data_IF_471697709760
#
_entry.id   IF_471697709760
#
_cell.length_a   1.000
_cell.length_b   1.000
_cell.length_c   1.000
_cell.angle_alpha   90.00
_cell.angle_beta   90.00
_cell.angle_gamma   90.00
#
_symmetry.space_group_name_H-M   'P 1'
#
loop_
_entity.id
_entity.type
_entity.pdbx_description
1 polymer ?
#
# COMPACT_ATOMS: atom_id res chain seq x y z
N UNK A 1 -29.31 -13.60 7.76
CA UNK A 1 -27.91 -12.85 7.21
C UNK A 1 -28.49 -12.29 6.36
N UNK A 2 -27.97 -10.82 6.68
CA UNK A 2 -28.03 -9.54 6.42
C UNK A 2 -27.35 -9.29 5.02
N UNK A 3 -27.63 -9.04 3.81
CA UNK A 3 -26.57 -8.56 2.93
C UNK A 3 -25.53 -7.60 3.85
N UNK A 4 -24.02 -7.95 3.41
CA UNK A 4 -22.92 -6.99 3.70
C UNK A 4 -23.16 -5.87 2.58
N UNK A 5 -23.98 -5.07 2.67
CA UNK A 5 -23.74 -3.38 2.55
C UNK A 5 -22.98 -2.67 2.69
N UNK A 6 -21.61 -2.92 2.27
CA UNK A 6 -20.76 -2.25 3.30
C UNK A 6 -19.91 -1.49 1.29
N UNK A 7 -19.46 -0.29 1.97
CA UNK A 7 -19.38 0.66 0.38
C UNK A 7 -17.90 -0.53 -0.41
N UNK A 8 -17.76 -0.53 -1.50
CA UNK A 8 -16.86 -1.28 -2.89
C UNK A 8 -15.67 -0.83 -2.18
N UNK A 9 -14.77 -1.84 -2.19
CA UNK A 9 -13.39 -1.45 -1.81
C UNK A 9 -12.23 -2.24 -2.96
N UNK A 10 -11.42 -1.16 -3.31
CA UNK A 10 -10.52 -1.92 -4.33
C UNK A 10 -8.70 -1.38 -3.23
N UNK A 11 -8.24 -2.47 -3.18
CA UNK A 11 -7.11 -2.67 -2.48
C UNK A 11 -5.98 -2.43 -3.50
N UNK A 12 -5.00 -2.01 -3.83
CA UNK A 12 -3.72 -1.92 -3.74
C UNK A 12 -2.34 -1.87 -3.65
N UNK A 13 -1.25 -2.90 -4.00
CA UNK A 13 -0.43 -3.00 -3.04
C UNK A 13 0.70 -3.10 -4.35
N UNK A 14 2.15 -2.36 -4.14
CA UNK A 14 3.13 -2.40 -4.56
C UNK A 14 4.05 -3.84 -4.48
N UNK A 15 3.81 -5.06 -5.44
CA UNK A 15 5.10 -6.23 -5.35
C UNK A 15 6.09 -5.61 -5.82
N UNK A 16 7.27 -6.22 -5.56
CA UNK A 16 8.57 -6.07 -5.96
C UNK A 16 9.41 -4.56 -5.86
N UNK A 17 9.25 -3.97 -4.91
CA UNK A 17 9.49 -2.43 -5.11
C UNK A 17 11.35 -2.63 -4.92
N UNK A 18 11.49 -1.50 -5.93
CA UNK A 18 13.10 -0.83 -6.46
C UNK A 18 13.39 -0.69 -4.84
N UNK A 19 12.77 0.25 -4.19
CA UNK A 19 13.30 0.69 -2.98
C UNK A 19 13.72 0.06 -2.23
N UNK A 20 14.61 0.34 -1.03
CA UNK A 20 15.07 -0.59 0.10
C UNK A 20 14.58 0.02 1.25
N UNK A 21 14.05 -0.52 2.19
CA UNK A 21 14.78 -0.17 4.02
C UNK A 21 15.71 -0.38 4.43
N UNK A 22 15.62 -0.10 5.81
CA UNK A 22 16.93 -0.15 6.56
C UNK A 22 16.11 -0.80 8.01
N UNK A 23 16.98 -1.46 8.79
CA UNK A 23 16.96 -1.66 10.32
C UNK A 23 17.89 -1.40 10.68
N UNK A 24 18.06 -0.76 12.14
CA UNK A 24 19.59 -0.24 13.08
C UNK A 24 18.91 -0.68 14.90
N UNK A 25 20.07 -1.55 15.28
CA UNK A 25 19.69 -1.54 16.73
C UNK A 25 19.69 0.07 17.08
N UNK A 26 18.65 0.46 18.21
CA UNK A 26 18.43 1.68 18.69
C UNK A 26 19.57 1.94 19.95
N UNK A 27 19.52 0.20 20.64
CA UNK A 27 20.31 0.35 21.76
C UNK A 27 21.50 -1.63 21.54
N UNK A 28 22.17 -1.32 22.29
CA UNK A 28 23.01 -2.93 22.66
C UNK A 28 21.68 -3.19 23.88
N UNK A 29 20.75 -3.02 24.28
CA UNK A 29 20.00 -3.43 24.98
C UNK A 29 18.97 -4.16 24.36
N UNK A 30 18.95 -5.55 24.39
CA UNK A 30 17.86 -6.55 23.35
C UNK A 30 16.52 -6.04 23.89
N UNK A 31 15.92 -5.30 24.54
CA UNK A 31 14.71 -5.27 25.41
C UNK A 31 14.21 -3.97 24.70
N UNK A 32 15.12 -3.47 24.25
CA UNK A 32 14.63 -1.76 23.47
C UNK A 32 14.77 -2.35 21.61
N UNK A 33 13.57 -1.81 21.64
CA UNK A 33 12.87 -2.01 20.16
C UNK A 33 13.66 -1.29 18.98
N UNK A 34 14.46 -1.81 18.22
CA UNK A 34 15.06 -1.22 16.96
C UNK A 34 14.32 -0.19 16.11
N UNK A 35 15.11 0.67 15.39
CA UNK A 35 14.29 1.66 14.37
C UNK A 35 14.30 1.09 13.09
N UNK A 36 12.91 0.92 12.50
CA UNK A 36 12.76 1.31 11.69
C UNK A 36 12.28 2.31 10.42
N UNK A 37 12.99 1.89 9.23
CA UNK A 37 12.91 2.79 8.63
C UNK A 37 12.44 1.95 7.13
N UNK A 38 11.54 1.67 6.61
CA UNK A 38 10.92 1.45 5.78
C UNK A 38 11.24 2.20 4.05
N UNK A 39 11.55 3.69 4.20
CA UNK A 39 11.93 4.31 3.17
C UNK A 39 10.55 4.08 1.89
N UNK A 40 9.58 4.06 2.54
CA UNK A 40 8.26 3.24 1.23
C UNK A 40 8.22 4.87 0.32
N UNK A 41 7.86 4.12 -0.82
CA UNK A 41 7.64 5.41 -1.86
C UNK A 41 9.13 6.52 -2.08
N UNK A 42 10.34 6.04 -1.66
CA UNK A 42 11.10 7.75 -1.80
C UNK A 42 11.64 6.70 -2.95
N UNK A 43 11.48 5.64 -3.72
CA UNK A 43 12.36 5.45 -4.72
C UNK A 43 11.20 5.65 -5.70
N UNK A 44 12.06 6.33 -6.79
CA UNK A 44 10.82 6.83 -7.91
C UNK A 44 10.32 6.32 -8.94
N UNK A 45 10.50 5.05 -9.13
CA UNK A 45 9.86 4.33 -9.91
C UNK A 45 8.27 3.62 -8.76
N UNK A 46 8.68 3.18 -7.65
CA UNK A 46 8.04 2.48 -6.51
C UNK A 46 6.26 3.50 -6.44
N UNK A 47 7.05 5.08 -6.47
CA UNK A 47 5.42 5.78 -5.87
C UNK A 47 5.32 6.19 -7.24
N UNK A 48 5.76 5.77 -8.57
CA UNK A 48 5.10 6.06 -9.93
C UNK A 48 3.90 5.32 -10.32
N UNK A 49 4.83 3.44 -9.87
CA UNK A 49 4.09 2.15 -10.23
C UNK A 49 3.03 2.47 -9.21
N UNK A 50 2.99 2.92 -7.88
CA UNK A 50 1.84 2.63 -6.56
C UNK A 50 0.96 3.90 -7.50
N UNK A 51 1.03 5.01 -7.43
CA UNK A 51 0.28 5.88 -8.30
C UNK A 51 -0.63 5.58 -9.17
N UNK A 52 0.21 4.87 -10.34
CA UNK A 52 -0.54 4.36 -11.41
C UNK A 52 -1.58 3.04 -11.03
N UNK A 53 -1.36 2.24 -9.73
CA UNK A 53 -2.44 1.02 -9.66
C UNK A 53 -3.67 1.96 -8.97
N UNK A 54 -3.27 2.92 -8.51
CA UNK A 54 -4.28 3.43 -7.32
C UNK A 54 -5.50 4.12 -8.84
N UNK A 55 -4.84 4.94 -9.90
CA UNK A 55 -5.66 5.77 -10.65
C UNK A 55 -6.17 4.16 -11.50
N UNK A 56 -5.92 3.36 -11.88
CA UNK A 56 -6.21 1.86 -12.80
C UNK A 56 -7.71 1.46 -11.18
N UNK A 57 -7.28 1.24 -9.85
CA UNK A 57 -8.68 1.05 -9.33
C UNK A 57 -9.46 2.31 -9.09
N UNK A 58 -9.61 3.84 -9.26
CA UNK A 58 -10.20 4.43 -9.32
C UNK A 58 -11.11 4.15 -10.44
N UNK A 59 -10.65 3.86 -11.59
CA UNK A 59 -11.08 3.84 -12.94
C UNK A 59 -12.27 2.80 -13.04
N UNK A 60 -11.48 1.69 -12.34
CA UNK A 60 -12.21 0.28 -12.09
C UNK A 60 -13.67 0.14 -11.22
N UNK A 61 -13.83 1.39 -10.06
CA UNK A 61 -14.68 1.89 -9.31
C UNK A 61 -15.48 2.56 -10.26
N UNK A 62 -15.42 3.51 -10.83
CA UNK A 62 -16.14 4.63 -12.13
C UNK A 62 -16.64 3.43 -13.28
N UNK A 63 -16.75 2.50 -13.45
CA UNK A 63 -17.17 1.81 -14.55
C UNK A 63 -18.63 1.21 -14.16
N UNK A 64 -19.14 1.02 -15.12
CA UNK A 64 -20.18 0.06 -15.65
C UNK A 64 -20.96 -0.97 -14.38
N UNK A 65 -19.83 -1.56 -14.12
CA UNK A 65 -19.79 -2.84 -13.24
C UNK A 65 -19.73 -2.19 -11.92
N UNK A 66 -19.20 -1.54 -11.65
CA UNK A 66 -20.01 -1.20 -10.03
C UNK A 66 -20.89 0.05 -9.82
N UNK A 67 -21.19 0.32 -10.97
CA UNK A 67 -22.47 1.02 -10.77
C UNK A 67 -23.52 1.32 -9.70
N UNK A 68 -24.09 -0.04 -9.37
CA UNK A 68 -24.65 -1.21 -8.47
C UNK A 68 -24.53 -1.63 -7.05
N UNK A 69 -23.03 -2.02 -7.04
CA UNK A 69 -22.26 -2.68 -5.88
C UNK A 69 -22.13 -1.76 -4.20
#
# INVERSE_FOLDING_TARGET
MFPQTGPARISCTLGLPDGTGHVRLASDEASVQPSFNYCYLQHPNDIRRVREGIRFGVKVLESEAYENV
#
